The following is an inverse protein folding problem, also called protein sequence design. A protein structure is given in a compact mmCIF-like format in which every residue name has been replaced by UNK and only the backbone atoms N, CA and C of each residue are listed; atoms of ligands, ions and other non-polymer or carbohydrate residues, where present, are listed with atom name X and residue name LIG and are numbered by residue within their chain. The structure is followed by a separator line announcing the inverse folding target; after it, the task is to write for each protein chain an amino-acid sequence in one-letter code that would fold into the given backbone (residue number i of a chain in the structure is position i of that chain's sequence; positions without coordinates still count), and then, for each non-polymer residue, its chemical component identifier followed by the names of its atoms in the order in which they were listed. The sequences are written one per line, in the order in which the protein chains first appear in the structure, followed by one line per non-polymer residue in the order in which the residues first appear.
data_IF_827335704284
#
_entry.id   IF_827335704284
#
_cell.length_a   1.000
_cell.length_b   1.000
_cell.length_c   1.000
_cell.angle_alpha   90.00
_cell.angle_beta   90.00
_cell.angle_gamma   90.00
#
_symmetry.space_group_name_H-M   'P 1'
#
loop_
_entity.id
_entity.type
_entity.pdbx_description
1 polymer ?
#
# COMPACT_ATOMS: atom_id res chain seq x y z
N UNK A 1 -18.98 -3.95 1.00
CA UNK A 1 -17.74 -4.43 2.11
C UNK A 1 -17.71 -6.01 2.30
N UNK A 2 -18.96 -6.71 1.58
CA UNK A 2 -19.03 -8.54 2.02
C UNK A 2 -18.92 -9.35 1.35
N UNK A 3 -17.68 -9.12 -0.24
CA UNK A 3 -17.10 -9.82 -1.25
C UNK A 3 -15.91 -10.27 -0.48
N UNK A 4 -15.29 -11.66 -0.70
CA UNK A 4 -14.61 -12.24 -0.28
C UNK A 4 -13.34 -12.28 -0.51
N UNK A 5 -13.43 -11.07 -1.33
CA UNK A 5 -11.66 -10.45 -2.04
C UNK A 5 -11.36 -9.18 -0.85
N UNK A 6 -12.26 -8.27 -0.45
CA UNK A 6 -12.62 -7.50 0.31
C UNK A 6 -11.80 -8.08 1.63
N UNK A 7 -12.61 -8.95 2.28
CA UNK A 7 -12.05 -9.63 3.74
C UNK A 7 -10.98 -9.96 3.90
N UNK A 8 -10.56 -10.73 2.70
CA UNK A 8 -8.96 -11.40 2.31
C UNK A 8 -8.28 -9.51 2.10
N UNK A 9 -8.72 -8.80 1.91
CA UNK A 9 -7.85 -7.76 2.12
C UNK A 9 -7.84 -7.16 3.62
N UNK A 10 -8.70 -7.16 4.37
CA UNK A 10 -8.99 -6.40 5.56
C UNK A 10 -7.77 -7.71 5.99
N UNK A 11 -7.97 -8.83 6.23
CA UNK A 11 -7.04 -9.87 6.75
C UNK A 11 -5.69 -9.66 7.00
N UNK A 12 -5.17 -9.42 5.43
CA UNK A 12 -4.05 -8.66 5.18
C UNK A 12 -3.73 -7.55 6.28
N UNK A 13 -4.12 -6.39 5.76
CA UNK A 13 -3.94 -5.22 6.34
C UNK A 13 -3.87 -5.19 7.98
N UNK A 14 -4.84 -6.68 8.72
CA UNK A 14 -4.42 -7.17 10.02
C UNK A 14 -3.12 -7.34 10.46
N UNK A 15 -2.53 -8.87 9.23
CA UNK A 15 -1.33 -9.00 9.48
C UNK A 15 -0.59 -8.16 9.19
N UNK A 16 -0.46 -6.91 8.32
CA UNK A 16 0.57 -6.17 7.89
C UNK A 16 0.68 -4.89 9.72
N UNK A 17 -0.74 -5.00 10.29
CA UNK A 17 -0.81 -4.04 11.31
C UNK A 17 0.42 -4.93 12.45
N UNK A 18 0.01 -6.04 12.52
CA UNK A 18 0.95 -6.50 13.73
C UNK A 18 2.26 -6.78 12.88
N UNK A 19 2.76 -6.91 11.86
CA UNK A 19 3.97 -6.64 11.31
C UNK A 19 4.52 -5.25 11.56
N UNK A 20 3.67 -4.11 11.55
CA UNK A 20 4.29 -3.07 12.14
C UNK A 20 4.74 -2.84 13.17
N UNK A 21 3.62 -2.95 14.57
CA UNK A 21 3.74 -3.10 15.64
C UNK A 21 5.23 -3.81 16.61
N UNK A 22 5.30 -5.08 15.63
CA UNK A 22 6.69 -5.78 15.99
C UNK A 22 7.87 -5.30 15.69
N UNK A 23 8.01 -4.08 14.65
CA UNK A 23 8.96 -3.25 14.37
C UNK A 23 8.81 -2.15 14.86
N UNK A 24 8.56 -1.71 15.84
CA UNK A 24 7.92 -0.43 16.87
C UNK A 24 7.25 0.62 15.27
N UNK A 25 6.61 0.14 14.30
CA UNK A 25 6.18 1.09 13.67
C UNK A 25 4.80 1.32 13.66
N UNK A 26 3.93 2.40 13.03
CA UNK A 26 2.59 2.25 12.81
C UNK A 26 2.53 2.02 11.35
N UNK A 27 1.24 1.20 11.22
CA UNK A 27 1.07 0.66 9.87
C UNK A 27 0.96 1.79 8.74
N UNK A 28 0.75 3.30 8.95
CA UNK A 28 1.25 4.22 8.64
C UNK A 28 2.44 4.76 7.93
N UNK A 29 3.17 4.33 9.17
CA UNK A 29 5.06 4.30 8.78
C UNK A 29 5.36 3.46 7.94
N UNK A 30 5.24 2.45 8.33
CA UNK A 30 5.51 1.28 7.43
C UNK A 30 4.68 0.89 5.64
N UNK A 31 3.70 1.41 5.78
CA UNK A 31 2.90 1.68 4.07
C UNK A 31 3.87 2.75 3.30
N UNK A 32 4.04 3.90 4.10
CA UNK A 32 4.82 5.09 3.11
C UNK A 32 6.32 4.69 3.03
N UNK A 33 7.14 4.07 3.92
CA UNK A 33 8.15 3.71 4.27
C UNK A 33 8.22 2.57 2.96
N UNK A 34 7.43 1.76 3.02
CA UNK A 34 7.45 0.51 1.94
C UNK A 34 7.74 0.74 0.34
N UNK A 35 6.78 2.19 0.28
CA UNK A 35 6.71 2.89 -1.02
C UNK A 35 8.30 3.88 -1.19
N UNK A 36 8.71 4.54 -0.36
CA UNK A 36 9.96 5.37 -0.06
C UNK A 36 11.32 4.83 -0.25
N UNK A 37 11.20 3.38 0.45
CA UNK A 37 12.47 2.51 -0.03
C UNK A 37 13.00 1.72 -0.84
N UNK A 38 11.95 1.94 -2.44
CA UNK A 38 12.11 1.07 -3.45
C UNK A 38 12.84 2.30 -4.37
N UNK A 39 13.66 1.55 -4.54
CA UNK A 39 14.82 2.51 -5.81
C UNK A 39 13.92 3.33 -6.66
N UNK A 40 13.02 2.40 -7.34
CA UNK A 40 12.74 3.30 -8.50
C UNK A 40 11.34 4.17 -8.75
N UNK A 41 11.66 4.69 -7.06
CA UNK A 41 10.45 5.83 -6.53
C UNK A 41 11.36 6.95 -6.03
N UNK A 42 9.95 8.22 -6.69
CA UNK A 42 10.87 9.19 -6.12
C UNK A 42 10.23 9.71 -5.18
N UNK A 43 9.28 9.58 -4.82
CA UNK A 43 8.38 10.22 -3.94
C UNK A 43 6.87 9.33 -4.04
N UNK A 44 6.70 9.42 -2.54
CA UNK A 44 5.22 9.06 -2.11
C UNK A 44 4.42 9.82 -1.90
N UNK A 45 3.38 10.28 -2.91
CA UNK A 45 2.10 10.86 -2.80
C UNK A 45 1.11 10.74 -1.21
N UNK A 46 0.97 11.53 -0.28
CA UNK A 46 -0.04 11.75 0.87
C UNK A 46 -1.29 12.56 0.45
N UNK A 47 -2.64 12.28 0.61
CA UNK A 47 -3.66 13.02 1.21
C UNK A 47 -3.80 12.99 2.67
N UNK A 48 -3.40 13.65 3.34
CA UNK A 48 -3.85 14.23 4.92
C UNK A 48 -4.55 15.17 4.48
N UNK A 49 -6.12 14.86 5.18
CA UNK A 49 -7.18 16.22 5.34
C UNK A 49 -7.08 17.01 6.65
N UNK A 50 -6.01 16.62 7.75
CA UNK A 50 -5.97 16.87 8.98
C UNK A 50 -4.52 17.47 9.11
N UNK A 51 -3.94 18.26 10.21
CA UNK A 51 -2.50 18.58 10.56
C UNK A 51 -2.16 17.45 11.26
N UNK A 52 -2.99 16.34 12.26
CA UNK A 52 -2.43 15.78 12.80
C UNK A 52 -2.34 14.13 11.94
N UNK A 53 -3.50 14.28 10.83
CA UNK A 53 -2.79 13.11 9.58
C UNK A 53 -1.78 13.30 8.96
N UNK A 54 -0.98 14.37 8.66
CA UNK A 54 0.39 14.87 8.38
C UNK A 54 1.11 14.56 9.32
N UNK A 55 1.00 14.80 10.42
CA UNK A 55 2.21 14.25 11.32
C UNK A 55 2.48 13.20 11.54
N UNK A 56 0.78 12.21 11.47
CA UNK A 56 1.92 11.00 11.52
C UNK A 56 2.32 9.95 9.93
N UNK A 57 2.36 10.84 9.15
CA UNK A 57 2.43 10.55 8.23
C UNK A 57 4.73 11.13 7.60
N UNK A 58 5.17 12.06 8.37
CA UNK A 58 6.29 12.46 8.58
C UNK A 58 7.55 11.42 9.16
N UNK A 59 7.09 10.73 9.96
CA UNK A 59 8.20 10.24 10.68
C UNK A 59 8.98 9.04 9.73
N UNK A 60 7.68 8.28 8.55
CA UNK A 60 8.20 7.51 7.62
C UNK A 60 9.17 7.72 6.77
N UNK A 61 9.52 8.87 6.47
CA UNK A 61 10.57 9.31 5.59
C UNK A 61 11.70 9.03 5.95
N UNK A 62 12.35 9.07 7.50
CA UNK A 62 14.06 8.42 8.12
C UNK A 62 13.02 7.05 8.05
N UNK A 63 12.38 6.56 7.99
CA UNK A 63 12.14 5.21 8.56
C UNK A 63 12.95 4.09 6.98
N UNK A 64 14.10 3.25 7.38
CA UNK A 64 14.64 1.98 6.45
C UNK A 64 14.01 0.69 6.90
N UNK A 65 13.19 0.19 5.76
CA UNK A 65 13.05 -1.27 6.56
C UNK A 65 14.04 -2.12 6.11
N UNK A 66 14.31 -2.96 6.47
CA UNK A 66 14.97 -4.37 6.49
C UNK A 66 14.76 -5.02 5.99
N UNK A 67 15.61 -6.00 4.87
CA UNK A 67 15.36 -7.40 4.42
C UNK A 67 14.03 -7.93 4.98
N UNK A 68 14.01 -8.27 5.89
CA UNK A 68 13.41 -9.38 6.59
C UNK A 68 11.59 -8.68 7.04
N UNK A 69 11.91 -7.58 6.86
CA UNK A 69 10.36 -6.71 6.87
C UNK A 69 9.80 -7.20 5.22
N UNK A 70 10.67 -6.65 4.72
CA UNK A 70 10.25 -6.83 2.96
C UNK A 70 10.05 -8.03 2.52
N UNK A 71 10.38 -9.05 2.84
CA UNK A 71 9.99 -10.60 2.82
C UNK A 71 9.19 -11.13 3.54
N UNK A 72 8.98 -10.50 4.55
CA UNK A 72 7.50 -10.70 5.40
C UNK A 72 6.31 -9.73 5.08
N UNK A 73 6.26 -8.94 4.12
CA UNK A 73 5.95 -8.03 3.27
C UNK A 73 5.41 -9.06 1.85
N UNK A 74 6.36 -9.64 1.24
CA UNK A 74 6.16 -10.43 0.29
C UNK A 74 5.28 -11.64 0.49
N UNK A 75 5.57 -12.39 1.67
CA UNK A 75 4.96 -13.67 2.01
C UNK A 75 3.40 -12.95 2.49
N UNK A 76 3.36 -11.76 2.73
CA UNK A 76 1.77 -11.78 3.19
C UNK A 76 0.71 -11.00 1.83
N UNK A 77 1.55 -10.03 0.80
CA UNK A 77 0.77 -9.80 -0.84
C UNK A 77 2.57 -10.28 -1.59
N UNK A 78 2.57 -11.06 -2.47
CA UNK A 78 3.13 -11.21 -3.00
C UNK A 78 3.23 -10.38 -4.30
N UNK A 79 4.88 -10.08 -4.73
CA UNK A 79 4.89 -8.82 -5.57
C UNK A 79 4.11 -8.79 -6.90
N UNK A 80 3.32 -7.84 -7.17
CA UNK A 80 2.51 -7.63 -8.51
C UNK A 80 1.31 -8.29 -8.71
N UNK A 81 0.72 -8.61 -7.53
CA UNK A 81 -0.49 -9.33 -6.87
C UNK A 81 -1.34 -8.33 -6.81
N UNK A 82 -2.62 -8.17 -7.36
CA UNK A 82 -3.73 -7.69 -6.80
C UNK A 82 -4.60 -8.38 -5.94
N UNK A 83 -5.12 -7.65 -4.82
CA UNK A 83 -5.86 -9.13 -3.61
C UNK A 83 -7.17 -9.18 -4.58
N UNK A 84 -7.62 -8.07 -4.90
CA UNK A 84 -8.87 -8.24 -5.13
C UNK A 84 -9.08 -7.73 -6.23
N UNK A 85 -9.23 -8.92 -7.65
CA UNK A 85 -8.61 -8.34 -9.24
C UNK A 85 -10.03 -7.34 -9.86
N UNK A 86 -10.96 -6.99 -9.02
CA UNK A 86 -12.38 -5.81 -9.23
C UNK A 86 -11.35 -4.74 -8.84
N UNK A 87 -10.46 -4.13 -7.87
CA UNK A 87 -9.87 -3.03 -8.01
C UNK A 87 -8.95 -3.12 -9.18
N UNK A 88 -8.55 -3.69 -10.18
CA UNK A 88 -7.91 -3.27 -11.47
C UNK A 88 -8.48 -2.38 -11.91
N UNK A 89 -7.65 -1.09 -12.02
CA UNK A 89 -8.13 0.49 -13.08
C UNK A 89 -7.96 -0.29 -14.87
N UNK A 90 -7.12 -1.17 -15.06
CA UNK A 90 -6.92 -1.47 -16.04
C UNK A 90 -7.82 -2.75 -16.70
N UNK A 91 -8.86 -3.10 -17.75
CA UNK A 91 -9.49 -3.59 -18.41
C UNK A 91 -10.96 -2.85 -18.87
N UNK A 92 -12.16 -3.42 -18.49
CA UNK A 92 -13.63 -3.30 -19.05
C UNK A 92 -13.73 -2.41 -19.20
N UNK A 93 -13.10 -1.27 -18.01
CA UNK A 93 -13.50 0.38 -18.70
C UNK A 93 -12.56 1.62 -19.01
N UNK A 94 -11.07 0.67 -19.68
CA UNK A 94 -10.50 1.39 -20.14
C UNK A 94 -10.83 2.26 -21.55
N UNK A 95 -9.73 3.17 -21.42
CA UNK A 95 -10.40 4.40 -22.57
C UNK A 95 -9.64 4.07 -23.45
N UNK A 96 -10.35 3.18 -24.49
CA UNK A 96 -9.79 2.16 -25.92
C UNK A 96 -9.44 3.61 -26.71
N UNK A 97 -8.84 3.77 -27.72
CA UNK A 97 -8.07 4.15 -28.62
C UNK A 97 -9.65 4.98 -29.83
N UNK A 98 -10.80 3.94 -29.64
CA UNK A 98 -11.54 3.72 -30.44
C UNK A 98 -13.00 4.97 -29.43
N UNK A 99 -12.90 4.57 -28.04
CA UNK A 99 -13.58 5.39 -27.09
C UNK A 99 -13.44 7.01 -27.16
N UNK A 100 -11.86 7.17 -27.11
CA UNK A 100 -11.46 9.09 -26.76
C UNK A 100 -12.88 9.51 -27.90
N UNK A 101 -13.24 10.79 -27.48
CA UNK A 101 -13.92 11.67 -27.92
C UNK A 101 -13.01 12.54 -28.39
N UNK A 102 -13.39 13.00 -30.05
CA UNK A 102 -12.65 13.56 -30.62
C UNK A 102 -13.12 14.49 -30.65
#
# INVERSE_FOLDING_TARGET
MTSPANQRKLDIVEDLAQLAEQTGLTLIELAIAFVINHPGVTAAIVGPRTMEQLESYLPAADVKLSTDVLERIDQLVAPGVTVNPDDNSYGTHELTASARRR
#
